data_IF_781790868915
#
_entry.id   IF_781790868915
#
_cell.length_a   1.000
_cell.length_b   1.000
_cell.length_c   1.000
_cell.angle_alpha   90.00
_cell.angle_beta   90.00
_cell.angle_gamma   90.00
#
_symmetry.space_group_name_H-M   'P 1'
#
loop_
_entity.id
_entity.type
_entity.pdbx_description
1 polymer ?
#
# COMPACT_ATOMS: atom_id res chain seq x y z
N UNK A 1 44.20 78.49 11.38
CA UNK A 1 43.62 77.44 11.87
C UNK A 1 42.75 76.71 10.97
N UNK A 2 42.07 75.16 11.36
CA UNK A 2 43.13 74.07 11.25
C UNK A 2 43.32 72.96 10.25
N UNK A 3 44.63 72.41 10.44
CA UNK A 3 44.73 70.94 9.98
C UNK A 3 43.95 70.24 9.20
N UNK A 4 45.56 70.13 8.18
CA UNK A 4 45.71 68.53 7.62
C UNK A 4 44.80 67.06 8.42
N UNK A 5 44.30 66.38 8.38
CA UNK A 5 43.80 65.02 8.96
C UNK A 5 43.93 63.76 7.89
N UNK A 6 45.26 63.14 8.15
CA UNK A 6 45.73 61.48 7.52
C UNK A 6 44.63 61.48 8.37
N UNK A 7 44.29 59.78 7.63
CA UNK A 7 44.09 58.77 9.12
C UNK A 7 43.71 57.32 7.63
N UNK A 8 44.10 56.18 7.22
CA UNK A 8 43.64 55.22 6.80
C UNK A 8 43.00 54.63 8.11
N UNK A 9 41.90 53.88 7.40
CA UNK A 9 41.79 52.65 8.01
C UNK A 9 41.47 51.72 7.34
N UNK A 10 42.34 50.74 7.33
CA UNK A 10 42.41 49.71 6.44
C UNK A 10 41.39 48.65 7.30
N UNK A 11 40.39 47.49 6.81
CA UNK A 11 39.18 47.08 7.43
C UNK A 11 38.91 45.91 6.50
N UNK A 12 39.41 44.47 6.19
CA UNK A 12 39.51 43.95 5.46
C UNK A 12 38.40 43.08 5.74
N UNK A 13 38.12 42.45 4.29
CA UNK A 13 37.20 41.25 4.09
C UNK A 13 37.45 40.04 4.14
N UNK A 14 37.54 39.56 5.25
CA UNK A 14 38.30 37.85 5.48
C UNK A 14 37.53 37.14 4.69
N UNK A 15 38.15 36.14 4.26
CA UNK A 15 37.66 35.27 3.29
C UNK A 15 36.84 34.53 3.89
N UNK A 16 34.97 33.96 4.02
CA UNK A 16 33.87 33.44 4.29
C UNK A 16 33.97 32.46 3.97
N UNK A 17 34.31 31.12 3.76
CA UNK A 17 33.75 30.07 3.02
C UNK A 17 32.41 28.98 3.72
N UNK A 18 31.75 29.91 3.76
CA UNK A 18 30.68 29.58 4.43
C UNK A 18 29.21 30.16 4.31
N UNK A 19 28.98 30.43 2.73
CA UNK A 19 27.78 30.40 2.43
C UNK A 19 27.48 29.53 1.70
N UNK A 20 27.81 28.23 2.42
CA UNK A 20 27.36 26.73 1.45
C UNK A 20 25.39 26.78 1.96
N UNK A 21 24.77 26.51 1.33
CA UNK A 21 23.57 26.68 1.57
C UNK A 21 22.62 27.96 0.99
N UNK A 22 22.31 27.74 -0.68
CA UNK A 22 21.49 28.18 -0.83
C UNK A 22 20.60 27.11 -1.90
N UNK A 23 19.41 27.46 -0.96
CA UNK A 23 17.63 27.12 -1.49
C UNK A 23 17.80 25.89 -2.22
N UNK A 24 16.55 25.33 -1.51
CA UNK A 24 15.28 25.24 -2.24
C UNK A 24 14.33 24.43 -1.02
N UNK A 25 14.01 25.24 -0.25
CA UNK A 25 12.56 24.91 0.60
C UNK A 25 11.47 24.12 -0.24
N UNK A 26 11.40 22.63 -0.11
CA UNK A 26 10.18 22.40 -0.30
C UNK A 26 9.43 22.50 0.28
N UNK A 27 8.20 23.36 0.09
CA UNK A 27 7.02 23.93 1.12
C UNK A 27 6.93 22.99 1.72
N UNK A 28 6.69 21.68 2.78
CA UNK A 28 5.58 21.12 3.46
C UNK A 28 4.66 21.36 3.35
N UNK A 29 3.80 22.01 2.47
CA UNK A 29 2.22 21.95 2.80
C UNK A 29 1.57 21.51 2.43
N UNK A 30 1.77 19.96 3.45
CA UNK A 30 0.39 18.69 2.90
C UNK A 30 -0.19 18.64 3.97
N UNK A 31 -0.44 19.27 5.18
CA UNK A 31 -1.54 19.87 6.51
C UNK A 31 -2.73 19.66 5.43
N UNK A 32 -3.10 18.88 5.07
CA UNK A 32 -4.72 18.56 5.31
C UNK A 32 -5.57 17.65 4.23
N UNK A 33 -4.39 16.99 3.98
CA UNK A 33 -4.95 15.57 3.30
C UNK A 33 -6.26 14.77 4.24
N UNK A 34 -7.49 14.37 4.03
CA UNK A 34 -8.39 13.93 4.95
C UNK A 34 -7.56 12.48 5.24
N UNK A 35 -6.76 12.43 6.29
CA UNK A 35 -6.02 11.13 6.54
C UNK A 35 -7.11 10.00 6.76
N UNK A 36 -8.29 9.76 7.07
CA UNK A 36 -9.76 9.29 7.39
C UNK A 36 -9.86 8.00 6.00
N UNK A 37 -9.55 8.23 4.81
CA UNK A 37 -9.31 7.46 3.33
C UNK A 37 -8.20 6.56 3.44
N UNK A 38 -6.75 6.50 4.64
CA UNK A 38 -6.00 5.95 4.22
C UNK A 38 -6.00 4.83 4.78
N UNK A 39 -6.70 4.32 6.02
CA UNK A 39 -6.46 3.04 7.13
C UNK A 39 -7.67 1.90 6.47
N UNK A 40 -8.63 2.61 5.44
CA UNK A 40 -9.71 1.71 5.20
C UNK A 40 -9.11 0.72 3.65
N UNK A 41 -8.41 1.40 3.44
CA UNK A 41 -7.33 0.97 1.97
C UNK A 41 -6.47 -0.12 2.04
N UNK A 42 -6.08 -0.12 3.74
CA UNK A 42 -4.82 -0.84 3.85
C UNK A 42 -5.30 -2.65 3.90
N UNK A 43 -6.29 -2.26 4.45
CA UNK A 43 -6.96 -4.23 4.34
C UNK A 43 -7.53 -4.53 2.62
N UNK A 44 -7.87 -3.45 2.09
CA UNK A 44 -8.27 -4.08 0.79
C UNK A 44 -6.43 -4.25 0.08
N UNK A 45 -5.76 -3.24 0.28
CA UNK A 45 -4.46 -3.52 -0.71
C UNK A 45 -3.93 -4.66 0.16
N UNK A 46 -3.90 -5.20 1.46
CA UNK A 46 -2.88 -6.37 2.22
C UNK A 46 -3.80 -7.64 1.65
N UNK A 47 -5.27 -7.63 1.25
CA UNK A 47 -6.05 -8.25 1.26
C UNK A 47 -5.69 -8.65 -0.97
N UNK A 48 -5.44 -7.96 -1.37
CA UNK A 48 -5.23 -7.82 -2.93
C UNK A 48 -3.77 -8.08 -3.25
N UNK A 49 -2.81 -8.20 -2.21
CA UNK A 49 -1.46 -8.86 -2.50
C UNK A 49 -1.77 -10.10 -1.83
N UNK A 50 -2.36 -10.74 -0.34
CA UNK A 50 -2.23 -12.05 -0.22
C UNK A 50 -3.19 -12.45 -1.84
N UNK A 51 -4.06 -12.01 -2.23
CA UNK A 51 -4.88 -12.71 -3.45
C UNK A 51 -3.79 -13.12 -4.23
N UNK A 52 -3.02 -12.31 -4.70
CA UNK A 52 -1.87 -12.74 -5.66
C UNK A 52 -1.20 -13.53 -5.28
N UNK A 53 -0.47 -13.48 -4.26
CA UNK A 53 0.48 -14.82 -3.74
C UNK A 53 -0.58 -16.06 -3.71
N UNK A 54 -1.61 -16.18 -3.11
CA UNK A 54 -2.55 -17.58 -3.12
C UNK A 54 -2.63 -17.53 -5.29
N UNK A 55 -3.34 -16.85 -5.58
CA UNK A 55 -3.00 -17.96 -7.00
C UNK A 55 -1.66 -18.00 -7.48
N UNK A 56 -0.57 -17.47 -7.32
CA UNK A 56 0.69 -17.31 -7.90
C UNK A 56 1.19 -18.90 -7.45
N UNK A 57 1.44 -19.36 -6.05
CA UNK A 57 1.64 -20.43 -5.69
C UNK A 57 0.02 -21.55 -5.59
N UNK A 58 -0.89 -21.50 -5.68
CA UNK A 58 -1.59 -22.38 -7.02
C UNK A 58 -1.16 -22.91 -7.70
N UNK A 59 -0.99 -21.86 -8.85
CA UNK A 59 -0.69 -22.64 -9.73
C UNK A 59 1.19 -23.03 -10.02
N UNK A 60 1.23 -22.76 -9.09
CA UNK A 60 2.72 -23.77 -8.66
C UNK A 60 2.18 -25.10 -7.77
N UNK A 61 0.87 -25.51 -7.69
CA UNK A 61 0.80 -26.72 -6.70
C UNK A 61 0.60 -26.57 -5.46
N UNK A 62 0.88 -25.64 -5.13
CA UNK A 62 1.57 -25.21 -3.42
C UNK A 62 0.13 -25.22 -2.71
N UNK A 63 -0.85 -26.29 -2.70
CA UNK A 63 -1.36 -26.42 -1.74
C UNK A 63 -1.77 -25.55 -0.13
N UNK A 64 -0.78 -25.87 0.40
CA UNK A 64 -0.84 -25.30 2.11
C UNK A 64 -0.56 -23.75 2.01
N UNK A 65 0.22 -23.29 0.92
CA UNK A 65 0.64 -22.19 0.79
C UNK A 65 -0.71 -21.24 0.24
N UNK A 66 -0.92 -21.93 -0.60
CA UNK A 66 -2.51 -21.29 -1.58
C UNK A 66 -3.59 -21.22 -0.62
N UNK A 67 -3.77 -22.24 0.41
CA UNK A 67 -4.63 -22.47 1.57
C UNK A 67 -4.21 -21.09 2.30
N UNK A 68 -3.28 -20.75 3.45
CA UNK A 68 -2.71 -19.70 3.72
C UNK A 68 -3.03 -18.58 3.54
N UNK A 69 -2.12 -18.12 1.98
CA UNK A 69 -2.47 -16.63 1.63
C UNK A 69 -4.06 -16.61 1.05
N UNK A 70 -4.48 -17.25 0.79
CA UNK A 70 -6.37 -16.91 0.50
C UNK A 70 -6.66 -16.65 2.06
N UNK A 71 -6.32 -17.37 3.20
CA UNK A 71 -7.10 -17.28 4.46
C UNK A 71 -6.71 -15.86 4.84
N UNK A 72 -5.43 -15.27 4.65
CA UNK A 72 -4.86 -14.50 5.28
C UNK A 72 -5.52 -12.97 4.08
N UNK A 73 -5.78 -13.05 3.07
CA UNK A 73 -6.68 -12.23 2.14
C UNK A 73 -8.36 -12.15 2.54
N UNK A 74 -8.76 -13.24 3.24
CA UNK A 74 -10.07 -13.44 3.49
C UNK A 74 -10.34 -12.70 4.91
N UNK A 75 -9.35 -13.07 5.86
CA UNK A 75 -9.62 -12.03 6.92
C UNK A 75 -9.15 -10.59 6.65
N UNK A 76 -8.46 -10.17 5.73
CA UNK A 76 -8.40 -8.50 5.61
C UNK A 76 -9.37 -7.93 5.13
N UNK A 77 -9.96 -9.05 4.38
CA UNK A 77 -11.33 -8.71 3.12
C UNK A 77 -12.26 -8.49 4.13
N UNK A 78 -12.42 -9.02 5.52
CA UNK A 78 -13.49 -8.82 6.43
C UNK A 78 -13.22 -8.06 7.36
N UNK A 79 -12.17 -7.61 7.46
CA UNK A 79 -11.31 -6.52 8.06
C UNK A 79 -11.78 -5.21 7.47
N UNK A 80 -11.67 -5.33 6.37
CA UNK A 80 -12.37 -3.90 5.20
C UNK A 80 -13.94 -4.11 4.94
N UNK A 81 -14.41 -5.16 4.62
CA UNK A 81 -16.06 -4.79 5.58
C UNK A 81 -16.28 -4.47 6.67
N UNK A 82 -15.81 -5.00 7.77
CA UNK A 82 -16.18 -4.37 9.09
C UNK A 82 -16.01 -2.93 9.59
N UNK A 83 -14.79 -2.49 8.63
CA UNK A 83 -14.69 -0.51 8.75
C UNK A 83 -15.37 -0.18 7.58
N UNK A 84 -16.15 -0.61 6.97
CA UNK A 84 -17.34 0.28 5.94
C UNK A 84 -16.62 0.45 4.36
N UNK A 85 -15.44 -0.11 4.59
CA UNK A 85 -14.89 -0.33 3.41
C UNK A 85 -14.76 -1.35 2.34
N UNK A 86 -16.41 -1.27 1.96
CA UNK A 86 -16.73 -1.92 0.64
C UNK A 86 -17.75 -0.95 -0.46
N UNK A 87 -16.76 -0.29 -0.97
CA UNK A 87 -17.20 0.42 -2.26
C UNK A 87 -18.21 -0.51 -3.02
N UNK A 88 -19.86 -0.01 -3.35
CA UNK A 88 -20.80 -1.06 -3.84
C UNK A 88 -20.53 -2.70 -4.01
N UNK A 89 -20.44 -2.69 -3.09
CA UNK A 89 -20.08 -4.31 -2.68
C UNK A 89 -19.14 -5.19 -2.63
N UNK A 90 -18.00 -4.56 -3.44
CA UNK A 90 -17.23 -5.24 -4.21
C UNK A 90 -16.14 -6.30 -3.21
N UNK A 91 -16.08 -5.87 -1.91
CA UNK A 91 -15.19 -6.42 -0.81
C UNK A 91 -16.15 -7.35 -0.23
N UNK A 92 -17.35 -7.22 -0.64
CA UNK A 92 -18.13 -8.61 0.09
C UNK A 92 -18.46 -9.73 -0.71
N UNK A 93 -18.43 -9.39 -2.49
CA UNK A 93 -18.21 -10.55 -3.54
C UNK A 93 -16.86 -10.86 -3.67
N UNK A 94 -16.15 -10.12 -3.08
CA UNK A 94 -14.25 -10.78 -2.56
C UNK A 94 -14.66 -11.58 -1.55
N UNK A 95 -14.67 -11.34 -0.42
CA UNK A 95 -14.94 -12.52 0.65
C UNK A 95 -15.70 -13.19 0.17
N UNK A 96 -16.59 -13.53 -0.25
CA UNK A 96 -17.38 -14.40 -1.15
C UNK A 96 -16.53 -15.49 -1.79
N UNK A 97 -15.57 -14.82 -2.60
CA UNK A 97 -14.99 -16.21 -3.71
C UNK A 97 -14.42 -16.68 -2.93
N UNK A 98 -12.98 -16.14 -2.03
CA UNK A 98 -11.98 -16.57 -1.56
C UNK A 98 -12.44 -17.23 -0.71
N UNK A 99 -13.84 -17.32 0.23
CA UNK A 99 -14.23 -18.40 0.69
C UNK A 99 -14.75 -19.86 -0.06
N UNK A 100 -15.13 -19.52 -1.03
CA UNK A 100 -14.87 -20.64 -2.01
C UNK A 100 -13.94 -20.93 -2.90
N UNK A 101 -12.67 -20.40 -2.42
CA UNK A 101 -11.47 -20.96 -3.28
C UNK A 101 -11.08 -21.55 -2.12
N UNK A 102 -10.87 -21.18 -0.48
CA UNK A 102 -10.87 -22.11 0.29
C UNK A 102 -11.61 -23.60 0.36
N UNK A 103 -13.14 -23.22 0.37
CA UNK A 103 -13.90 -24.77 0.63
C UNK A 103 -13.82 -25.70 -0.25
N UNK A 104 -13.25 -25.43 -1.72
CA UNK A 104 -12.84 -25.88 -2.86
C UNK A 104 -11.49 -26.89 -2.54
N UNK A 105 -10.24 -25.90 -2.11
CA UNK A 105 -9.10 -26.33 -2.00
C UNK A 105 -8.50 -26.38 -0.98
N UNK A 106 -9.02 -26.33 0.17
CA UNK A 106 -8.56 -26.38 1.45
C UNK A 106 -8.63 -28.12 1.85
N UNK A 107 -7.52 -28.74 2.52
CA UNK A 107 -7.24 -29.95 2.78
C UNK A 107 -7.43 -31.24 1.81
N UNK A 108 -6.99 -30.43 0.63
CA UNK A 108 -7.43 -31.56 -0.54
C UNK A 108 -6.09 -31.71 -1.90
N UNK A 109 -5.63 -32.67 -2.02
CA UNK A 109 -4.33 -32.54 -3.48
C UNK A 109 -4.81 -32.93 -4.34
N UNK A 110 -6.52 -32.62 -4.66
CA UNK A 110 -6.64 -33.09 -6.26
C UNK A 110 -6.61 -31.17 -7.18
N UNK A 111 -5.18 -31.75 -7.84
CA UNK A 111 -5.03 -30.86 -8.79
C UNK A 111 -6.04 -30.22 -9.42
N UNK A 112 -7.41 -30.29 -9.85
CA UNK A 112 -8.28 -30.02 -10.11
C UNK A 112 -9.46 -28.94 -8.99
N UNK A 113 -9.48 -29.10 -8.66
CA UNK A 113 -9.28 -28.79 -7.15
C UNK A 113 -9.40 -27.47 -6.68
N UNK A 114 -7.44 -27.64 -6.57
CA UNK A 114 -6.81 -26.29 -6.46
C UNK A 114 -6.88 -25.34 -7.48
N UNK A 115 -6.95 -25.89 -8.66
CA UNK A 115 -7.35 -24.94 -9.81
C UNK A 115 -8.68 -24.44 -9.85
N UNK A 116 -9.69 -24.74 -9.21
CA UNK A 116 -11.11 -24.27 -9.57
C UNK A 116 -10.95 -23.30 -8.53
N UNK A 117 -10.46 -23.44 -7.19
CA UNK A 117 -9.87 -22.69 -5.91
C UNK A 117 -8.90 -21.24 -6.65
N UNK A 118 -8.18 -21.44 -7.08
CA UNK A 118 -7.86 -20.43 -7.95
C UNK A 118 -8.54 -19.84 -8.87
N UNK A 119 -9.64 -20.52 -10.10
CA UNK A 119 -10.09 -19.33 -10.26
C UNK A 119 -11.09 -18.74 -9.28
N UNK A 120 -11.94 -19.22 -8.09
CA UNK A 120 -12.51 -18.54 -7.22
C UNK A 120 -11.46 -17.09 -6.85
N UNK A 121 -10.31 -17.30 -6.47
CA UNK A 121 -9.26 -16.02 -6.02
C UNK A 121 -8.91 -15.15 -6.94
N UNK A 122 -8.84 -15.86 -8.50
CA UNK A 122 -8.82 -15.09 -9.42
C UNK A 122 -10.19 -13.83 -9.11
N UNK A 123 -11.57 -14.25 -9.37
CA UNK A 123 -12.46 -13.26 -9.19
C UNK A 123 -12.31 -12.43 -8.04
N UNK A 124 -12.19 -12.82 -6.80
CA UNK A 124 -11.82 -12.36 -5.97
C UNK A 124 -10.87 -11.03 -6.18
N UNK A 125 -9.63 -11.22 -6.73
CA UNK A 125 -8.66 -10.36 -6.96
C UNK A 125 -9.56 -9.07 -7.84
N UNK A 126 -10.61 -9.31 -9.08
CA UNK A 126 -10.99 -8.57 -9.96
C UNK A 126 -12.03 -7.80 -8.66
N UNK A 127 -12.57 -8.38 -8.04
CA UNK A 127 -13.65 -7.51 -7.39
C UNK A 127 -12.56 -6.25 -6.10
N UNK A 128 -11.58 -6.89 -5.81
CA UNK A 128 -10.29 -6.35 -4.96
C UNK A 128 -9.78 -4.81 -6.04
N UNK A 129 -9.61 -5.26 -6.63
CA UNK A 129 -8.92 -4.28 -7.61
C UNK A 129 -9.71 -3.21 -8.08
N UNK A 130 -11.06 -3.58 -8.21
CA UNK A 130 -12.37 -2.39 -8.05
C UNK A 130 -12.31 -1.81 -7.15
N UNK A 131 -12.31 -2.14 -6.00
CA UNK A 131 -12.58 -1.64 -5.00
C UNK A 131 -10.96 -0.80 -4.22
N UNK A 132 -10.24 -1.21 -4.25
CA UNK A 132 -9.00 -0.44 -4.32
C UNK A 132 -8.61 0.69 -5.17
N UNK A 133 -9.59 1.62 -6.67
CA UNK A 133 -10.26 2.24 -6.84
C UNK A 133 -10.60 3.21 -6.85
N UNK A 134 -11.49 3.06 -5.41
CA UNK A 134 -12.31 3.76 -5.07
C UNK A 134 -12.19 4.64 -3.50
#
# INVERSE_FOLDING_TARGET
MPKLGNKNIQGGIMINRRVTFAALGLGLALLAAPQVALASNHHILAALRETKEAIHEGRQHMFSSFAEHTHNALDHAREAVAENADPKGHVSMAVTHLRQALKTAKRTHHVNRLEAGVRHAERALIHLKVAAEH
#
